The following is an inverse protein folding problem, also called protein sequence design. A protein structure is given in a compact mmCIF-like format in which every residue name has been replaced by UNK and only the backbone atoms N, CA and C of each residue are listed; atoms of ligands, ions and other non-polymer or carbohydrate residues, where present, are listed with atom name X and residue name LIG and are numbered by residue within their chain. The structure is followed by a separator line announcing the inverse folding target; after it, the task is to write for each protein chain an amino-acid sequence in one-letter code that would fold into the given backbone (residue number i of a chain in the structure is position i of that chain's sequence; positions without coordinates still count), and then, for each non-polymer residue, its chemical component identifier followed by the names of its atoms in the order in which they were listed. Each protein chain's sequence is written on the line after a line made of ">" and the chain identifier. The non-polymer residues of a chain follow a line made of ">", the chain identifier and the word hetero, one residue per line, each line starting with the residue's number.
data_IF_512445992679
#
_entry.id   IF_512445992679
#
_cell.length_a   1.000
_cell.length_b   1.000
_cell.length_c   1.000
_cell.angle_alpha   90.00
_cell.angle_beta   90.00
_cell.angle_gamma   90.00
#
_symmetry.space_group_name_H-M   'P 1'
#
loop_
_entity.id
_entity.type
_entity.pdbx_description
1 polymer ?
#
# COMPACT_ATOMS: atom_id res chain seq x y z
N UNK A 1 22.82 -13.20 -0.30
CA UNK A 1 21.83 -12.00 -0.51
C UNK A 1 20.56 -11.65 -0.10
N UNK A 2 20.08 -11.16 1.35
CA UNK A 2 18.74 -11.50 2.38
C UNK A 2 17.42 -10.65 2.02
N UNK A 3 18.00 -9.40 1.00
CA UNK A 3 16.98 -8.75 0.51
C UNK A 3 16.52 -7.38 1.48
N UNK A 4 15.24 -6.95 1.13
CA UNK A 4 15.01 -5.76 2.17
C UNK A 4 13.84 -6.44 2.84
N UNK A 5 12.73 -5.37 3.62
CA UNK A 5 11.57 -5.59 4.26
C UNK A 5 11.55 -4.33 4.07
N UNK A 6 9.71 -3.87 4.00
CA UNK A 6 9.03 -2.75 4.13
C UNK A 6 9.07 -1.47 5.38
N UNK A 7 9.13 -0.66 5.27
CA UNK A 7 9.43 -0.08 6.46
C UNK A 7 7.90 0.40 7.44
N UNK A 8 7.39 -0.23 8.32
CA UNK A 8 5.95 -0.23 8.85
C UNK A 8 6.54 1.03 10.06
N UNK A 9 5.55 2.13 10.07
CA UNK A 9 5.99 3.73 11.00
C UNK A 9 5.50 2.76 12.50
N UNK A 10 6.00 2.93 13.41
CA UNK A 10 5.60 2.93 14.48
C UNK A 10 4.13 3.40 15.35
N UNK A 11 3.22 3.51 14.53
CA UNK A 11 1.74 4.10 15.10
C UNK A 11 0.52 3.03 15.76
N UNK A 12 0.10 3.55 16.65
CA UNK A 12 -0.85 2.65 16.88
C UNK A 12 -1.95 1.93 15.98
N UNK A 13 -1.95 0.66 16.03
CA UNK A 13 -3.13 0.02 15.33
C UNK A 13 -2.28 -0.67 13.46
N UNK A 14 -0.68 -0.51 13.76
CA UNK A 14 0.02 -1.00 12.66
C UNK A 14 -0.41 -2.22 12.12
N UNK A 15 -1.05 -3.16 13.06
CA UNK A 15 -1.07 -4.65 12.97
C UNK A 15 -2.69 -4.87 12.53
N UNK A 16 -3.28 -4.13 12.62
CA UNK A 16 -4.70 -4.36 12.63
C UNK A 16 -5.15 -4.91 11.60
N UNK A 17 -6.46 -5.72 11.72
CA UNK A 17 -6.87 -6.10 10.90
C UNK A 17 -6.91 -5.43 9.40
N UNK A 18 -6.49 -5.60 8.01
CA UNK A 18 -6.69 -4.99 7.18
C UNK A 18 -5.56 -3.80 6.89
N UNK A 19 -4.66 -3.71 7.62
CA UNK A 19 -3.19 -3.32 7.56
C UNK A 19 -2.16 -4.66 6.55
N UNK A 20 -1.79 -3.91 5.76
CA UNK A 20 -0.94 -5.08 4.64
C UNK A 20 0.60 -4.54 4.39
N UNK A 21 0.84 -5.16 4.22
CA UNK A 21 2.09 -4.68 3.49
C UNK A 21 2.51 -5.22 2.31
N UNK A 22 3.23 -4.62 1.23
CA UNK A 22 3.25 -4.82 -0.45
C UNK A 22 4.85 -5.35 -0.72
N UNK A 23 4.45 -6.65 -0.20
CA UNK A 23 6.01 -6.71 -1.00
C UNK A 23 6.15 -8.71 -1.37
N UNK A 24 5.91 -9.33 -0.94
CA UNK A 24 5.94 -11.00 -1.17
C UNK A 24 4.39 -11.05 -1.74
N UNK A 25 4.56 -12.06 -2.26
CA UNK A 25 3.11 -12.44 -3.45
C UNK A 25 2.27 -13.10 -2.27
N UNK A 26 2.29 -13.64 -1.11
CA UNK A 26 1.62 -14.19 -0.10
C UNK A 26 0.70 -12.47 0.63
N UNK A 27 1.89 -11.76 0.85
CA UNK A 27 1.13 -10.14 0.92
C UNK A 27 0.03 -10.27 -0.33
N UNK A 28 0.09 -10.12 -1.52
CA UNK A 28 -0.44 -9.61 -2.37
C UNK A 28 -1.71 -10.67 -2.40
N UNK A 29 -2.21 -11.65 -2.09
CA UNK A 29 -3.33 -12.83 -1.98
C UNK A 29 -4.05 -12.23 -0.94
N UNK A 30 -3.23 -12.03 0.30
CA UNK A 30 -3.98 -11.94 1.25
C UNK A 30 -4.75 -10.20 1.17
N UNK A 31 -4.21 -9.43 0.29
CA UNK A 31 -5.04 -8.11 -0.15
C UNK A 31 -6.20 -8.70 -0.96
N UNK A 32 -5.77 -9.15 -1.70
CA UNK A 32 -6.91 -9.65 -2.80
C UNK A 32 -7.90 -10.29 -2.12
N UNK A 33 -7.50 -10.97 -1.13
CA UNK A 33 -8.90 -11.52 -0.84
C UNK A 33 -9.43 -10.84 0.17
N UNK A 34 -8.80 -9.92 1.32
CA UNK A 34 -10.01 -9.00 1.92
C UNK A 34 -10.83 -8.18 1.50
N UNK A 35 -9.65 -7.56 -0.04
CA UNK A 35 -10.64 -6.65 -1.16
C UNK A 35 -11.84 -6.65 -1.40
N UNK A 36 -11.83 -8.19 -1.50
CA UNK A 36 -13.82 -8.51 -2.01
C UNK A 36 -14.48 -8.25 -0.90
N UNK A 37 -14.40 -8.03 0.10
CA UNK A 37 -15.23 -7.41 1.35
C UNK A 37 -15.31 -5.91 1.56
N UNK A 38 -14.31 -5.34 1.06
CA UNK A 38 -13.98 -3.43 1.30
C UNK A 38 -14.29 -2.81 0.04
N UNK A 39 -14.93 -1.65 0.57
CA UNK A 39 -15.46 -0.64 -0.37
C UNK A 39 -14.04 0.72 -1.09
N UNK A 40 -13.38 0.48 0.41
CA UNK A 40 -12.23 1.30 0.15
C UNK A 40 -10.97 1.05 0.16
N UNK A 41 -10.04 1.34 -0.10
CA UNK A 41 -8.95 0.78 0.20
C UNK A 41 -7.85 2.66 0.51
N UNK A 42 -6.30 2.67 1.12
CA UNK A 42 -5.83 3.48 1.24
C UNK A 42 -4.37 2.94 1.44
N UNK A 43 -3.41 3.54 0.43
CA UNK A 43 -2.19 3.11 0.72
C UNK A 43 -1.04 4.65 1.06
N UNK A 44 -0.20 4.24 2.33
CA UNK A 44 0.25 5.25 2.93
C UNK A 44 1.64 5.41 1.77
N UNK A 45 2.41 5.87 1.48
CA UNK A 45 3.23 6.68 0.59
C UNK A 45 3.07 5.99 -0.58
N UNK A 46 3.32 7.70 -1.74
CA UNK A 46 3.23 7.91 -2.56
C UNK A 46 4.05 7.51 -3.58
N UNK A 47 5.33 7.28 -3.50
CA UNK A 47 6.16 6.84 -4.17
C UNK A 47 5.97 5.55 -5.03
N UNK A 48 6.89 5.32 -5.72
CA UNK A 48 6.77 4.45 -7.25
C UNK A 48 5.55 3.16 -6.83
N UNK A 49 6.38 2.51 -6.18
CA UNK A 49 5.79 0.98 -5.39
C UNK A 49 3.87 1.47 -4.68
N UNK A 50 3.93 2.57 -4.24
CA UNK A 50 2.97 3.14 -3.12
C UNK A 50 2.13 3.21 -4.70
N UNK A 51 2.17 4.11 -5.64
CA UNK A 51 1.26 4.13 -6.72
C UNK A 51 0.82 2.85 -7.38
N UNK A 52 2.29 1.93 -7.83
CA UNK A 52 1.79 0.89 -7.93
C UNK A 52 0.31 -0.24 -7.30
N UNK A 53 0.84 -0.48 -6.01
CA UNK A 53 -0.43 -0.52 -5.01
C UNK A 53 -1.52 0.23 -5.03
N UNK A 54 -1.80 1.13 -5.01
CA UNK A 54 -2.70 1.84 -5.64
C UNK A 54 -3.52 1.74 -6.73
N UNK A 55 -2.73 1.55 -7.81
CA UNK A 55 -3.45 0.88 -9.00
C UNK A 55 -3.75 -0.17 -8.94
N UNK A 56 -3.48 -1.18 -7.87
CA UNK A 56 -3.52 -2.67 -8.15
C UNK A 56 -4.98 -3.00 -6.84
N UNK A 57 -5.48 -1.63 -5.92
CA UNK A 57 -6.35 -1.56 -5.27
C UNK A 57 -7.29 -1.03 -5.77
N UNK A 58 -7.35 -0.21 -7.11
CA UNK A 58 -8.31 0.51 -7.92
C UNK A 58 -8.38 -0.57 -8.92
N UNK A 59 -7.48 -1.77 -9.63
CA UNK A 59 -7.99 -2.26 -10.14
C UNK A 59 -9.03 -3.78 -9.82
N UNK A 60 -8.48 -4.06 -8.70
CA UNK A 60 -9.77 -4.77 -7.09
C UNK A 60 -10.69 -4.01 -7.19
N UNK A 61 -11.42 -2.63 -7.95
CA UNK A 61 -12.48 -2.04 -7.70
C UNK A 61 -12.77 -1.17 -6.58
N UNK A 62 -11.83 -1.31 -5.49
CA UNK A 62 -11.58 -0.09 -4.59
C UNK A 62 -11.94 0.87 -4.82
N UNK A 63 -12.63 1.89 -3.69
CA UNK A 63 -12.12 3.38 -3.97
C UNK A 63 -10.92 3.35 -3.26
N UNK A 64 -9.45 4.28 -4.30
CA UNK A 64 -8.62 4.08 -3.64
C UNK A 64 -8.19 5.41 -3.22
N UNK A 65 -7.49 5.74 -1.86
CA UNK A 65 -6.43 6.80 -1.67
C UNK A 65 -4.87 6.76 -1.35
N UNK A 66 -4.55 7.57 -1.57
CA UNK A 66 -3.00 7.87 -1.34
C UNK A 66 -2.57 8.74 -0.45
N UNK A 67 -2.47 8.34 0.74
CA UNK A 67 -1.83 9.28 1.50
C UNK A 67 0.07 9.45 1.73
N UNK A 68 0.03 11.07 1.11
CA UNK A 68 1.78 11.05 1.08
C UNK A 68 2.46 12.02 1.87
N UNK A 69 3.05 11.54 2.60
CA UNK A 69 3.95 13.16 3.83
C UNK A 69 4.10 14.34 2.97
N UNK A 70 5.15 13.95 1.87
CA UNK A 70 5.87 14.54 1.06
C UNK A 70 4.51 15.65 0.51
N UNK A 71 5.07 17.12 0.18
CA UNK A 71 3.92 17.84 -1.20
C UNK A 71 3.31 17.29 -1.75
N UNK A 72 3.90 16.52 -2.73
CA UNK A 72 3.71 15.78 -4.18
C UNK A 72 3.40 14.39 -3.51
N UNK A 73 3.68 13.21 -4.76
CA UNK A 73 3.98 12.15 -5.30
C UNK A 73 4.84 12.19 -5.61
N UNK A 74 5.87 10.96 -5.85
CA UNK A 74 6.62 10.32 -6.36
C UNK A 74 7.91 11.43 -6.29
N UNK A 75 8.71 11.83 -4.78
CA UNK A 75 9.25 13.00 -4.37
C UNK A 75 10.51 12.95 -4.39
N UNK A 76 10.99 11.53 -5.10
CA UNK A 76 12.46 11.04 -4.82
C UNK A 76 12.65 10.73 -6.64
N UNK A 77 11.69 10.32 -7.37
CA UNK A 77 11.57 9.44 -8.83
C UNK A 77 11.18 10.53 -9.60
N UNK A 78 10.54 11.86 -9.43
CA UNK A 78 10.20 12.79 -10.56
C UNK A 78 10.36 13.58 -10.44
N UNK A 79 10.82 14.63 -11.30
CA UNK A 79 10.98 16.41 -11.26
C UNK A 79 9.68 16.96 -11.47
#
# INVERSE_FOLDING_TARGET
>A
ATGSYPFVPPVPGKDARGCFVYRTIEDLLAIEEYAKGAETGAVVGGGLLGLEAAGALKGLGLRTHVVEFAPRLMPVQVD
#
